data_IF_597948880269
#
_entry.id   IF_597948880269
#
_cell.length_a   1.000
_cell.length_b   1.000
_cell.length_c   1.000
_cell.angle_alpha   90.00
_cell.angle_beta   90.00
_cell.angle_gamma   90.00
#
_symmetry.space_group_name_H-M   'P 1'
#
loop_
_entity.id
_entity.type
_entity.pdbx_description
1 polymer ?
#
# COMPACT_ATOMS: atom_id res chain seq x y z
N UNK A 1 0.73 21.07 53.02
CA UNK A 1 1.54 19.79 52.45
C UNK A 1 0.92 19.97 51.01
N UNK A 2 1.66 19.83 49.99
CA UNK A 2 1.46 20.05 48.50
C UNK A 2 1.57 18.73 48.24
N UNK A 3 0.50 18.22 47.54
CA UNK A 3 0.45 17.06 46.71
C UNK A 3 -0.86 17.35 45.75
N UNK A 4 -0.41 17.85 44.89
CA UNK A 4 -1.26 18.23 43.43
C UNK A 4 -0.60 17.62 42.54
N UNK A 5 -0.34 16.34 42.08
CA UNK A 5 0.71 16.36 40.81
C UNK A 5 -0.15 16.42 40.04
N UNK A 6 0.27 17.08 38.66
CA UNK A 6 -0.11 17.29 37.49
C UNK A 6 0.10 15.96 36.77
N UNK A 7 -0.32 15.45 36.61
CA UNK A 7 -0.24 14.14 35.91
C UNK A 7 -0.64 14.88 34.53
N UNK A 8 1.26 14.89 33.50
CA UNK A 8 0.98 14.54 31.86
C UNK A 8 0.08 13.50 31.54
N UNK A 9 -0.89 14.62 30.51
CA UNK A 9 -1.56 13.85 30.10
C UNK A 9 -1.25 13.39 28.35
N UNK A 10 -0.44 12.35 28.38
CA UNK A 10 0.17 11.62 27.52
C UNK A 10 -1.41 11.41 26.54
N UNK A 11 -1.28 12.30 26.04
CA UNK A 11 -2.02 11.91 24.58
C UNK A 11 -1.92 11.29 23.19
N UNK A 12 -1.82 9.69 23.92
CA UNK A 12 -1.86 8.73 22.98
C UNK A 12 -3.03 9.05 21.57
N UNK A 13 -2.54 9.76 20.56
CA UNK A 13 -3.31 9.30 19.69
C UNK A 13 -3.75 8.17 19.01
N UNK A 14 -4.59 7.83 18.78
CA UNK A 14 -5.07 6.18 17.77
C UNK A 14 -4.85 6.27 17.01
N UNK A 15 -3.37 5.57 16.54
CA UNK A 15 -3.28 5.62 14.69
C UNK A 15 -3.70 4.19 14.67
N UNK A 16 -4.60 4.43 14.16
CA UNK A 16 -5.24 3.58 13.27
C UNK A 16 -5.38 3.67 11.79
N UNK A 17 -3.67 3.59 11.03
CA UNK A 17 -2.94 3.40 10.02
C UNK A 17 -4.14 2.99 9.02
N UNK A 18 -5.04 1.79 9.06
CA UNK A 18 -5.53 1.05 8.03
C UNK A 18 -7.19 0.89 8.19
N UNK A 19 -7.52 1.11 7.91
CA UNK A 19 -9.09 1.62 7.65
C UNK A 19 -9.61 0.23 7.18
N UNK A 20 -10.57 -0.79 7.28
CA UNK A 20 -11.20 -1.96 7.06
C UNK A 20 -12.33 -1.97 6.18
N UNK A 21 -12.48 -1.97 4.99
CA UNK A 21 -13.46 -1.51 3.67
C UNK A 21 -13.87 -3.19 3.38
N UNK A 22 -15.64 -2.91 3.44
CA UNK A 22 -16.07 -3.95 2.85
C UNK A 22 -15.69 -4.80 1.50
N UNK A 23 -15.62 -5.65 1.19
CA UNK A 23 -15.39 -6.65 -0.01
C UNK A 23 -15.93 -6.13 -0.97
N UNK A 24 -15.34 -6.12 -2.17
CA UNK A 24 -15.89 -5.67 -3.29
C UNK A 24 -15.15 -6.60 -4.44
N UNK A 25 -16.34 -6.67 -5.62
CA UNK A 25 -15.80 -7.84 -6.75
C UNK A 25 -15.16 -6.69 -7.52
N UNK A 26 -13.56 -7.38 -8.16
CA UNK A 26 -12.95 -6.87 -8.78
C UNK A 26 -12.55 -7.65 -9.81
N UNK A 27 -11.74 -6.63 -11.54
CA UNK A 27 -11.56 -7.85 -12.01
C UNK A 27 -9.96 -8.20 -12.01
N UNK A 28 -9.61 -9.04 -12.14
CA UNK A 28 -8.16 -9.83 -11.76
C UNK A 28 -7.34 -9.81 -12.73
N UNK A 29 -6.03 -9.50 -13.31
CA UNK A 29 -5.67 -9.62 -14.36
C UNK A 29 -4.97 -10.84 -14.73
N UNK A 30 -4.33 -11.47 -13.29
CA UNK A 30 -3.98 -12.51 -13.02
C UNK A 30 -4.68 -14.37 -13.34
N UNK A 31 -5.71 -13.85 -13.15
CA UNK A 31 -7.02 -14.69 -13.18
C UNK A 31 -7.67 -14.38 -14.63
N UNK A 32 -7.55 -13.14 -14.90
CA UNK A 32 -8.58 -13.14 -15.99
C UNK A 32 -9.91 -13.06 -15.74
N UNK A 33 -10.20 -13.07 -14.68
CA UNK A 33 -11.75 -13.33 -13.92
C UNK A 33 -12.27 -11.99 -13.06
N UNK A 34 -13.18 -12.18 -12.99
CA UNK A 34 -13.61 -11.44 -11.53
C UNK A 34 -14.06 -11.79 -10.27
N UNK A 35 -13.31 -11.59 -9.22
CA UNK A 35 -13.14 -12.11 -8.04
C UNK A 35 -13.34 -11.43 -7.14
N UNK A 36 -13.98 -11.87 -6.10
CA UNK A 36 -14.23 -10.93 -4.90
C UNK A 36 -12.54 -10.65 -3.97
N UNK A 37 -12.70 -9.50 -3.64
CA UNK A 37 -11.24 -9.14 -2.89
C UNK A 37 -12.04 -9.14 -1.31
N UNK A 38 -12.20 -10.19 -0.47
CA UNK A 38 -12.50 -10.53 0.64
C UNK A 38 -11.84 -9.21 2.03
N UNK A 39 -10.57 -8.80 1.31
CA UNK A 39 -9.75 -8.46 2.31
C UNK A 39 -9.48 -7.09 1.33
N UNK A 40 -10.10 -6.26 2.33
CA UNK A 40 -9.99 -4.69 0.87
C UNK A 40 -9.60 -3.71 2.46
N UNK A 41 -9.03 -3.21 2.06
CA UNK A 41 -8.91 -1.62 2.56
C UNK A 41 -8.34 -0.28 2.43
N UNK A 42 -8.55 0.66 3.47
CA UNK A 42 -7.79 2.42 2.74
C UNK A 42 -6.51 2.52 3.86
N UNK A 43 -5.52 2.78 3.29
CA UNK A 43 -4.62 3.82 4.39
C UNK A 43 -4.72 4.71 4.28
N UNK A 44 -4.20 5.60 5.58
CA UNK A 44 -4.89 6.55 5.82
C UNK A 44 -3.42 7.63 6.09
N UNK A 45 -2.79 6.66 6.66
CA UNK A 45 -1.37 7.10 6.92
C UNK A 45 -0.21 7.02 5.27
N UNK A 46 0.90 7.35 5.42
CA UNK A 46 1.91 7.18 4.76
C UNK A 46 2.89 5.88 5.50
N UNK A 47 3.29 4.78 4.76
CA UNK A 47 3.76 3.65 5.51
C UNK A 47 5.56 4.04 5.63
N UNK A 48 5.57 4.40 6.98
CA UNK A 48 6.97 4.22 7.68
C UNK A 48 8.14 3.79 7.30
N UNK A 49 7.80 2.39 7.29
CA UNK A 49 8.68 1.35 7.15
C UNK A 49 8.25 0.38 5.65
N UNK A 50 9.39 0.01 4.82
CA UNK A 50 9.16 -0.76 3.33
C UNK A 50 8.92 -2.02 3.76
N UNK A 51 6.92 -2.94 3.53
CA UNK A 51 6.98 -3.86 3.77
C UNK A 51 7.72 -5.09 3.47
N UNK A 52 8.38 -4.90 2.50
CA UNK A 52 9.20 -6.47 2.04
C UNK A 52 10.78 -6.39 2.70
N UNK A 53 11.69 -5.14 2.17
CA UNK A 53 13.09 -4.91 3.15
C UNK A 53 13.06 -4.80 4.04
N UNK A 54 11.97 -3.98 5.33
CA UNK A 54 12.09 -3.13 6.39
C UNK A 54 12.85 -2.21 6.69
N UNK A 55 13.47 -1.33 5.60
CA UNK A 55 13.80 -0.22 5.91
C UNK A 55 13.17 0.93 6.47
N UNK A 56 13.26 1.84 7.19
CA UNK A 56 12.79 2.73 7.61
C UNK A 56 12.62 3.88 6.67
N UNK A 57 11.32 4.93 6.66
CA UNK A 57 11.96 5.71 6.11
C UNK A 57 11.65 7.02 7.38
N UNK A 58 12.86 7.26 7.41
CA UNK A 58 13.26 8.90 8.24
C UNK A 58 12.23 9.90 8.17
N UNK A 59 12.26 9.79 6.27
CA UNK A 59 10.88 11.14 6.26
C UNK A 59 9.98 10.89 5.13
N UNK A 60 9.01 10.45 5.87
CA UNK A 60 8.05 9.56 4.63
C UNK A 60 8.10 10.17 3.24
N UNK A 61 7.53 12.01 4.00
CA UNK A 61 7.57 12.74 3.17
C UNK A 61 7.64 12.62 1.82
N UNK A 62 9.19 13.07 2.22
CA UNK A 62 9.52 12.89 0.55
C UNK A 62 9.35 11.78 -0.18
N UNK A 63 9.30 10.58 -0.02
CA UNK A 63 9.40 9.34 -0.85
C UNK A 63 7.93 9.68 -1.63
N UNK A 64 6.87 9.90 -0.93
CA UNK A 64 5.09 10.10 -1.15
C UNK A 64 5.28 11.41 -2.35
N UNK A 65 6.10 12.29 -2.31
CA UNK A 65 6.45 13.52 -2.98
C UNK A 65 6.32 12.96 -4.48
N UNK A 66 7.37 11.78 -4.70
CA UNK A 66 7.28 11.59 -6.22
C UNK A 66 5.98 10.57 -6.73
N UNK A 67 6.03 10.68 -7.69
CA UNK A 67 5.24 10.19 -8.96
C UNK A 67 5.37 8.49 -8.87
N UNK A 68 4.34 7.73 -7.74
CA UNK A 68 5.00 6.93 -7.62
C UNK A 68 5.62 6.34 -6.63
N UNK A 69 5.36 5.93 -5.23
CA UNK A 69 6.11 5.94 -4.26
C UNK A 69 6.65 4.63 -4.39
N UNK A 70 7.99 4.46 -4.67
CA UNK A 70 8.56 3.49 -4.11
C UNK A 70 9.81 3.18 -2.65
N UNK A 71 10.37 1.89 -2.38
CA UNK A 71 11.19 2.11 -1.77
C UNK A 71 12.69 2.25 -2.66
N UNK A 72 13.40 3.07 -2.25
CA UNK A 72 14.87 3.38 -2.75
C UNK A 72 15.75 2.32 -2.61
N UNK A 73 15.06 1.06 -1.50
CA UNK A 73 16.03 -0.25 -1.71
C UNK A 73 15.67 -1.27 -2.57
N UNK A 74 14.43 -1.54 -1.99
CA UNK A 74 13.69 -2.51 -2.94
C UNK A 74 13.18 -2.52 -4.01
N UNK A 75 12.69 -1.19 -4.11
CA UNK A 75 12.02 -0.82 -5.29
C UNK A 75 10.36 -1.75 -5.20
N UNK A 76 10.07 -1.48 -4.11
CA UNK A 76 8.74 -1.77 -3.89
C UNK A 76 7.80 -0.79 -3.57
N UNK A 77 6.78 -0.85 -5.02
CA UNK A 77 5.77 0.05 -4.72
C UNK A 77 5.00 0.20 -3.35
N UNK A 78 4.96 1.36 -2.92
CA UNK A 78 4.53 1.97 -1.66
C UNK A 78 2.93 2.05 -1.73
N UNK A 79 2.06 1.32 -0.81
CA UNK A 79 0.81 1.85 -0.40
C UNK A 79 0.45 3.40 -0.23
N UNK A 80 0.34 3.91 -1.13
CA UNK A 80 -0.08 5.37 -0.89
C UNK A 80 -1.83 5.51 0.19
N UNK A 81 -1.22 6.98 0.82
CA UNK A 81 -2.72 7.20 1.76
C UNK A 81 -3.87 7.62 0.45
N UNK A 82 -5.12 7.49 0.96
CA UNK A 82 -5.92 7.73 0.54
C UNK A 82 -6.55 6.84 -0.53
N UNK A 83 -5.75 6.04 -0.81
CA UNK A 83 -6.23 4.62 -1.66
C UNK A 83 -7.04 3.54 -1.05
N UNK A 84 -7.83 3.37 -2.14
CA UNK A 84 -8.43 1.54 -1.70
C UNK A 84 -7.20 0.36 -2.00
N UNK A 85 -6.86 -0.75 -1.30
CA UNK A 85 -6.20 -1.52 -1.42
C UNK A 85 -7.18 -2.93 -1.64
N UNK A 86 -6.84 -3.93 -2.44
CA UNK A 86 -7.09 -5.32 -2.09
C UNK A 86 -6.71 -6.29 -2.31
N UNK A 87 -6.87 -7.60 -2.05
CA UNK A 87 -5.98 -8.96 -2.39
C UNK A 87 -7.14 -9.80 -2.81
N UNK A 88 -7.21 -10.63 -4.15
CA UNK A 88 -7.87 -11.25 -4.75
C UNK A 88 -7.61 -12.34 -4.33
N UNK A 89 -9.49 -13.10 -3.83
CA UNK A 89 -9.34 -14.13 -2.86
C UNK A 89 -8.64 -15.51 -3.68
N UNK A 90 -8.39 -15.79 -4.93
CA UNK A 90 -7.90 -16.31 -6.32
C UNK A 90 -6.58 -16.29 -5.78
N UNK A 91 -5.76 -15.58 -6.37
CA UNK A 91 -4.66 -15.63 -6.61
C UNK A 91 -3.60 -15.12 -5.61
N UNK A 92 -4.40 -14.18 -4.81
CA UNK A 92 -3.66 -13.58 -3.55
C UNK A 92 -2.94 -12.30 -3.66
N UNK A 93 -3.00 -11.70 -5.14
CA UNK A 93 -2.41 -10.75 -5.76
C UNK A 93 -2.83 -9.04 -5.27
N UNK A 94 -2.21 -8.59 -4.71
CA UNK A 94 -2.81 -6.90 -4.34
C UNK A 94 -2.97 -5.99 -5.43
N UNK A 95 -4.16 -5.33 -5.35
CA UNK A 95 -4.32 -4.18 -6.30
C UNK A 95 -4.94 -2.92 -5.54
N UNK A 96 -4.61 -1.78 -5.94
CA UNK A 96 -4.90 -0.45 -6.12
C UNK A 96 -6.15 -0.65 -6.70
N UNK A 97 -7.34 -0.31 -6.08
CA UNK A 97 -8.43 -0.47 -6.14
C UNK A 97 -8.86 1.04 -6.40
N UNK A 98 -9.36 1.60 -7.54
CA UNK A 98 -9.83 3.11 -8.42
C UNK A 98 -11.13 2.68 -8.21
N UNK A 99 -12.13 3.75 -7.64
CA UNK A 99 -13.56 3.58 -8.33
C UNK A 99 -13.66 4.11 -9.46
N UNK A 100 -14.43 3.39 -10.06
CA UNK A 100 -14.28 3.85 -12.05
C UNK A 100 -13.25 3.81 -12.52
N UNK A 101 -12.35 3.14 -12.39
CA UNK A 101 -11.32 2.80 -13.19
C UNK A 101 -10.79 1.31 -13.09
N UNK A 102 -9.39 0.87 -13.93
CA UNK A 102 -9.69 -0.07 -14.08
C UNK A 102 -8.74 -0.19 -12.65
N UNK A 103 -8.57 -1.38 -11.89
CA UNK A 103 -7.46 -1.43 -10.46
C UNK A 103 -6.21 -1.91 -11.14
N UNK A 104 -5.18 -1.08 -10.15
CA UNK A 104 -3.62 -1.13 -10.48
C UNK A 104 -3.04 -2.12 -9.93
N UNK A 105 -2.61 -3.30 -10.79
CA UNK A 105 -1.92 -4.32 -10.55
C UNK A 105 -0.45 -3.75 -9.36
N UNK A 106 -0.52 -3.82 -8.08
CA UNK A 106 0.78 -3.71 -6.96
C UNK A 106 1.51 -5.39 -7.70
N UNK A 107 2.67 -5.60 -7.95
CA UNK A 107 3.40 -6.76 -8.06
C UNK A 107 4.20 -6.73 -7.00
N UNK A 108 4.30 -8.24 -6.07
CA UNK A 108 4.66 -8.63 -5.29
C UNK A 108 6.55 -8.58 -6.17
N UNK A 109 6.99 -9.33 -4.77
CA UNK A 109 8.62 -9.58 -5.08
C UNK A 109 8.95 -9.98 -6.20
N UNK A 110 8.19 -11.71 -6.31
CA UNK A 110 8.57 -12.61 -6.75
C UNK A 110 8.29 -12.09 -8.38
N UNK A 111 7.33 -11.34 -8.33
CA UNK A 111 6.61 -10.86 -9.86
C UNK A 111 7.29 -9.74 -10.41
N UNK A 112 7.75 -9.25 -9.46
CA UNK A 112 9.28 -7.88 -9.99
C UNK A 112 10.39 -8.88 -10.54
N UNK A 113 10.51 -9.56 -9.66
CA UNK A 113 11.59 -10.38 -10.55
C UNK A 113 11.56 -11.08 -11.48
N UNK A 114 10.46 -11.92 -11.89
CA UNK A 114 10.37 -12.35 -13.09
C UNK A 114 10.17 -11.11 -14.20
N UNK A 115 9.56 -9.93 -14.14
CA UNK A 115 9.39 -8.72 -14.66
C UNK A 115 11.15 -8.33 -15.07
N UNK A 116 11.81 -8.34 -14.28
CA UNK A 116 13.04 -7.43 -14.21
C UNK A 116 13.64 -8.98 -15.14
N UNK A 117 14.08 -10.02 -14.99
CA UNK A 117 14.02 -11.19 -16.08
C UNK A 117 14.27 -10.04 -17.53
N UNK A 118 12.82 -10.29 -17.75
CA UNK A 118 12.38 -9.69 -19.11
C UNK A 118 12.60 -8.53 -19.69
N UNK A 119 13.50 -7.77 -18.75
CA UNK A 119 13.89 -5.86 -18.49
C UNK A 119 12.16 -5.64 -18.56
N UNK A 120 12.77 -4.20 -18.22
CA UNK A 120 11.15 -3.52 -18.07
C UNK A 120 11.24 -2.59 -19.87
N UNK A 121 9.72 -2.97 -20.22
CA UNK A 121 10.25 -2.20 -21.61
C UNK A 121 9.05 -1.14 -21.56
N UNK A 122 10.23 0.08 -21.44
CA UNK A 122 10.27 1.35 -21.75
C UNK A 122 8.69 1.97 -22.36
N UNK A 123 7.64 1.75 -22.57
CA UNK A 123 6.84 2.86 -23.25
C UNK A 123 6.72 4.41 -23.04
N UNK A 124 6.96 5.46 -23.77
CA UNK A 124 7.10 6.50 -23.44
C UNK A 124 5.49 7.22 -23.97
N UNK A 125 4.86 6.07 -23.23
CA UNK A 125 3.32 6.71 -23.57
C UNK A 125 2.69 6.31 -22.45
N UNK A 126 2.99 7.10 -21.31
CA UNK A 126 2.40 7.37 -20.11
C UNK A 126 2.58 8.11 -19.02
#
# INVERSE_FOLDING_TARGET
MPLFGWGSSDKKTPKEEIRPIPGRQVYCRICNADHMFSRAWRRVSPMVKCPCCGMEFPKPEEVYKRFQPICPKCEEPLEQPGFDYGICDGCGSKYEITEGCKPGLLPNYKQRQEMNKYGKIWSPYW
#
